data_IF_559545748505
#
_entry.id   IF_559545748505
#
_cell.length_a   1.000
_cell.length_b   1.000
_cell.length_c   1.000
_cell.angle_alpha   90.00
_cell.angle_beta   90.00
_cell.angle_gamma   90.00
#
_symmetry.space_group_name_H-M   'P 1'
#
loop_
_entity.id
_entity.type
_entity.pdbx_description
1 polymer ?
#
# COMPACT_ATOMS: atom_id res chain seq x y z
N UNK A 1 -5.20 -23.62 -44.78
CA UNK A 1 -4.38 -21.88 -44.41
C UNK A 1 -5.50 -21.60 -43.44
N UNK A 2 -5.44 -21.85 -42.04
CA UNK A 2 -6.02 -21.38 -40.88
C UNK A 2 -5.73 -20.52 -40.18
N UNK A 3 -6.33 -18.80 -40.75
CA UNK A 3 -5.45 -17.97 -39.63
C UNK A 3 -6.26 -17.47 -38.81
N UNK A 4 -5.62 -16.76 -37.32
CA UNK A 4 -6.05 -15.81 -36.91
C UNK A 4 -7.30 -15.56 -35.72
N UNK A 5 -6.54 -16.18 -34.04
CA UNK A 5 -6.02 -14.85 -33.74
C UNK A 5 -6.74 -14.10 -33.05
N UNK A 6 -7.82 -14.72 -31.71
CA UNK A 6 -9.03 -13.98 -31.46
C UNK A 6 -8.55 -13.75 -30.26
N UNK A 7 -7.66 -14.73 -29.11
CA UNK A 7 -7.79 -14.99 -27.98
C UNK A 7 -6.55 -14.10 -27.08
N UNK A 8 -5.52 -13.15 -26.83
CA UNK A 8 -4.93 -12.73 -26.41
C UNK A 8 -5.02 -11.69 -25.88
N UNK A 9 -6.07 -10.81 -26.37
CA UNK A 9 -6.54 -9.50 -25.80
C UNK A 9 -7.48 -9.35 -24.89
N UNK A 10 -8.05 -10.21 -24.97
CA UNK A 10 -9.24 -10.13 -23.33
C UNK A 10 -8.44 -11.10 -22.10
N UNK A 11 -7.51 -11.79 -22.19
CA UNK A 11 -6.81 -12.62 -21.49
C UNK A 11 -6.03 -11.18 -20.61
N UNK A 12 -5.40 -10.69 -21.15
CA UNK A 12 -4.18 -9.20 -20.94
C UNK A 12 -5.38 -8.67 -20.60
N UNK A 13 -6.35 -7.96 -21.13
CA UNK A 13 -7.36 -6.91 -20.59
C UNK A 13 -8.03 -7.09 -18.72
N UNK A 14 -7.88 -8.56 -18.97
CA UNK A 14 -8.77 -9.21 -17.07
C UNK A 14 -7.45 -9.34 -16.46
N UNK A 15 -5.91 -9.38 -16.95
CA UNK A 15 -5.18 -9.46 -15.89
C UNK A 15 -4.40 -7.98 -15.54
N UNK A 16 -5.07 -7.32 -16.30
CA UNK A 16 -4.58 -5.67 -16.24
C UNK A 16 -5.66 -5.08 -15.01
N UNK A 17 -6.64 -5.62 -15.45
CA UNK A 17 -7.71 -4.75 -14.46
C UNK A 17 -7.84 -5.70 -12.93
N UNK A 18 -7.51 -7.13 -13.14
CA UNK A 18 -6.83 -7.57 -11.37
C UNK A 18 -5.82 -6.92 -10.37
N UNK A 19 -5.23 -6.13 -11.74
CA UNK A 19 -3.91 -4.93 -10.86
C UNK A 19 -4.38 -3.52 -10.79
N UNK A 20 -5.79 -3.49 -11.46
CA UNK A 20 -6.62 -1.86 -11.24
C UNK A 20 -7.23 -2.30 -9.40
N UNK A 21 -6.96 -1.26 -8.74
CA UNK A 21 -8.01 -1.25 -6.90
C UNK A 21 -9.07 -0.62 -7.61
N UNK A 22 -10.51 -1.05 -7.10
CA UNK A 22 -11.84 -0.77 -7.24
C UNK A 22 -12.33 0.44 -7.87
N UNK A 23 -12.53 0.76 -8.43
CA UNK A 23 -12.97 1.67 -9.19
C UNK A 23 -14.14 3.18 -8.32
N UNK A 24 -14.59 2.34 -7.85
CA UNK A 24 -15.40 2.77 -6.36
C UNK A 24 -14.81 3.21 -5.71
N UNK A 25 -14.06 2.58 -4.95
CA UNK A 25 -12.46 3.22 -4.10
C UNK A 25 -11.63 4.43 -4.63
N UNK A 26 -11.85 4.43 -5.91
CA UNK A 26 -11.14 5.66 -6.37
C UNK A 26 -12.39 7.07 -6.24
N UNK A 27 -13.21 6.85 -7.01
CA UNK A 27 -14.24 7.41 -6.89
C UNK A 27 -15.13 7.96 -5.57
N UNK A 28 -14.96 7.26 -4.71
CA UNK A 28 -15.49 7.87 -3.26
C UNK A 28 -14.11 8.65 -3.04
N UNK A 29 -12.99 8.65 -3.08
CA UNK A 29 -11.87 9.27 -2.50
C UNK A 29 -11.95 10.68 -3.07
N UNK A 30 -11.82 10.87 -4.58
CA UNK A 30 -11.83 11.76 -5.43
C UNK A 30 -13.42 12.33 -5.04
N UNK A 31 -14.46 12.35 -4.59
CA UNK A 31 -15.74 12.88 -4.41
C UNK A 31 -15.64 13.84 -3.04
N UNK A 32 -14.14 13.33 -2.31
CA UNK A 32 -14.37 13.76 -0.77
C UNK A 32 -13.99 15.64 -1.22
N UNK A 33 -12.89 16.05 -2.15
CA UNK A 33 -12.30 16.77 -2.76
C UNK A 33 -13.23 17.74 -3.54
N UNK A 34 -14.52 17.45 -3.59
CA UNK A 34 -15.20 17.95 -4.71
C UNK A 34 -16.70 18.49 -3.78
N UNK A 35 -17.13 19.80 -4.03
CA UNK A 35 -18.79 20.38 -3.77
C UNK A 35 -19.97 18.81 -3.53
N UNK A 36 -20.85 19.18 -3.08
CA UNK A 36 -21.79 18.10 -2.93
C UNK A 36 -22.57 17.55 -4.05
N UNK A 37 -22.40 18.54 -4.92
CA UNK A 37 -23.28 18.29 -6.31
C UNK A 37 -21.93 18.52 -7.38
N UNK A 38 -20.95 18.44 -6.90
CA UNK A 38 -19.78 18.69 -7.97
C UNK A 38 -20.08 16.65 -9.19
N UNK A 39 -19.69 16.76 -9.94
CA UNK A 39 -19.64 15.47 -11.24
C UNK A 39 -18.24 14.93 -11.73
N UNK A 40 -17.93 13.50 -11.53
CA UNK A 40 -16.73 13.01 -12.18
C UNK A 40 -17.35 12.40 -12.98
N UNK A 41 -16.50 12.59 -14.71
CA UNK A 41 -16.98 11.94 -15.41
C UNK A 41 -16.04 10.21 -15.19
N UNK A 42 -16.24 9.15 -16.80
CA UNK A 42 -16.23 8.09 -16.13
C UNK A 42 -14.52 8.27 -16.63
N UNK A 43 -14.19 8.49 -17.99
CA UNK A 43 -12.43 8.93 -17.83
C UNK A 43 -11.51 9.28 -17.13
N UNK A 44 -11.97 10.27 -16.43
CA UNK A 44 -11.44 10.88 -15.10
C UNK A 44 -11.14 9.68 -13.95
N UNK A 45 -12.48 8.66 -13.92
CA UNK A 45 -12.20 8.03 -12.59
C UNK A 45 -11.57 6.93 -13.20
N UNK A 46 -11.32 6.23 -14.26
CA UNK A 46 -10.32 5.75 -15.26
C UNK A 46 -9.16 5.71 -15.33
N UNK A 47 -9.02 6.51 -15.99
CA UNK A 47 -7.56 7.73 -15.77
C UNK A 47 -6.94 7.76 -13.92
N UNK A 48 -7.73 7.91 -13.39
CA UNK A 48 -7.06 8.41 -12.07
C UNK A 48 -7.00 6.92 -11.58
N UNK A 49 -7.77 5.40 -11.65
CA UNK A 49 -7.29 4.37 -11.24
C UNK A 49 -6.11 4.15 -11.26
N UNK A 50 -5.81 4.11 -12.98
CA UNK A 50 -4.90 4.07 -13.64
C UNK A 50 -3.98 4.29 -12.78
N UNK A 51 -2.95 5.68 -12.56
CA UNK A 51 -2.35 6.37 -11.82
C UNK A 51 -2.11 6.25 -10.61
N UNK A 52 -3.32 5.65 -9.86
CA UNK A 52 -3.33 5.08 -8.24
C UNK A 52 -2.15 4.03 -8.10
N UNK A 53 -3.21 2.72 -9.47
CA UNK A 53 -2.42 1.60 -9.23
C UNK A 53 -0.75 1.70 -9.71
N UNK A 54 -0.22 2.53 -10.34
CA UNK A 54 1.01 2.85 -11.07
C UNK A 54 1.46 3.75 -9.92
N UNK A 55 1.18 4.47 -9.07
CA UNK A 55 1.56 5.11 -7.40
C UNK A 55 1.70 3.81 -6.82
N UNK A 56 0.69 3.23 -6.52
CA UNK A 56 1.30 2.03 -5.67
C UNK A 56 2.65 1.25 -6.15
N UNK A 57 2.82 1.09 -7.50
CA UNK A 57 3.85 0.19 -7.97
C UNK A 57 5.36 1.18 -7.85
N UNK A 58 5.03 1.91 -7.88
CA UNK A 58 6.38 3.08 -8.19
C UNK A 58 6.81 3.13 -6.88
N UNK A 59 5.89 3.47 -5.45
CA UNK A 59 6.58 3.46 -4.52
C UNK A 59 7.17 2.54 -3.84
N UNK A 60 6.23 1.77 -4.00
CA UNK A 60 6.72 -0.12 -3.14
C UNK A 60 7.75 -0.58 -4.14
N UNK A 61 8.12 0.06 -6.01
CA UNK A 61 9.48 -0.47 -6.12
C UNK A 61 10.59 0.11 -5.64
N UNK A 62 10.50 1.60 -5.41
CA UNK A 62 11.51 1.96 -4.94
C UNK A 62 11.77 1.73 -3.48
N UNK A 63 10.79 1.32 -2.69
CA UNK A 63 11.33 0.95 -1.64
C UNK A 63 11.43 -0.72 -1.16
N UNK A 64 11.23 -1.43 -1.97
CA UNK A 64 11.62 -2.56 -2.66
C UNK A 64 13.10 -2.52 -3.34
N UNK A 65 13.53 -1.53 -4.25
CA UNK A 65 15.09 -1.78 -4.09
C UNK A 65 15.38 -1.10 -3.06
N UNK A 66 15.50 -0.29 -2.11
CA UNK A 66 16.16 0.10 -0.95
C UNK A 66 16.40 -1.57 0.07
N UNK A 67 15.35 -2.09 0.00
CA UNK A 67 14.88 -3.59 0.94
C UNK A 67 16.07 -4.07 0.22
N UNK A 68 15.91 -4.35 -0.65
CA UNK A 68 16.81 -5.51 -1.40
C UNK A 68 18.20 -4.78 -1.55
N UNK A 69 19.04 -3.46 -1.76
CA UNK A 69 20.01 -2.83 -1.45
C UNK A 69 20.24 -3.42 -0.02
N UNK A 70 19.53 -3.29 0.98
CA UNK A 70 20.14 -3.55 2.82
C UNK A 70 20.06 -5.09 2.80
N UNK A 71 20.26 -5.79 1.78
CA UNK A 71 20.12 -7.92 1.71
C UNK A 71 18.63 -7.71 2.46
N UNK A 72 17.95 -7.35 2.73
CA UNK A 72 16.75 -7.75 3.69
C UNK A 72 15.32 -7.86 2.30
N UNK A 73 14.65 -9.22 3.02
CA UNK A 73 13.46 -10.17 2.10
C UNK A 73 12.49 -9.67 2.48
N UNK A 74 11.72 -8.70 3.33
CA UNK A 74 10.79 -7.83 3.53
C UNK A 74 10.86 -6.58 3.94
N UNK A 75 10.12 -5.80 2.95
CA UNK A 75 9.88 -4.55 2.82
C UNK A 75 9.44 -4.06 4.36
N UNK A 76 9.51 -2.95 4.85
CA UNK A 76 8.54 -2.78 6.34
C UNK A 76 8.27 -1.01 5.99
N UNK A 77 7.71 -0.61 6.98
CA UNK A 77 7.70 0.94 7.26
C UNK A 77 8.59 1.77 7.13
N UNK A 78 9.57 1.77 7.27
CA UNK A 78 10.77 2.67 7.20
C UNK A 78 11.58 2.72 5.60
N UNK A 79 11.13 1.63 4.96
CA UNK A 79 11.66 1.30 3.47
C UNK A 79 10.54 2.17 2.61
N UNK A 80 9.32 2.02 3.27
CA UNK A 80 8.54 3.27 2.67
C UNK A 80 8.22 4.61 2.69
N UNK A 81 8.77 4.90 4.03
CA UNK A 81 9.02 6.34 4.38
C UNK A 81 10.32 6.73 3.64
N UNK A 82 11.41 6.30 3.32
CA UNK A 82 12.12 6.12 2.80
C UNK A 82 11.91 7.16 1.56
N UNK A 83 11.40 5.54 0.77
CA UNK A 83 10.99 5.92 -0.79
C UNK A 83 10.24 7.32 -1.13
N UNK A 84 9.06 7.06 0.55
CA UNK A 84 7.94 8.89 -0.05
C UNK A 84 9.26 10.07 0.00
N UNK A 85 9.98 9.99 0.93
CA UNK A 85 11.07 10.78 0.85
C UNK A 85 12.33 11.34 -0.13
N UNK A 86 12.54 9.93 -1.13
CA UNK A 86 13.44 9.60 -1.70
C UNK A 86 13.00 10.97 -3.05
N UNK A 87 11.53 10.30 -3.68
CA UNK A 87 10.98 10.23 -4.04
C UNK A 87 10.18 11.92 -4.83
N UNK A 88 10.56 12.77 -3.43
CA UNK A 88 9.91 14.30 -3.09
C UNK A 88 8.40 14.06 -3.19
N UNK A 89 8.02 13.12 -2.51
CA UNK A 89 6.62 13.23 -1.35
C UNK A 89 6.65 13.35 0.06
N UNK A 90 7.65 14.32 0.51
CA UNK A 90 8.05 14.43 1.76
C UNK A 90 7.22 15.22 2.99
N UNK A 91 6.16 15.88 1.96
CA UNK A 91 4.75 16.54 2.79
C UNK A 91 3.16 14.70 3.17
N UNK A 92 3.92 13.74 2.70
CA UNK A 92 3.27 12.72 2.79
C UNK A 92 4.13 11.67 3.83
N UNK A 93 5.18 11.83 3.76
CA UNK A 93 6.07 11.20 4.71
C UNK A 93 6.00 11.39 5.91
N UNK A 94 6.01 12.74 6.16
CA UNK A 94 5.87 13.16 7.92
C UNK A 94 4.20 12.61 8.37
N UNK A 95 3.10 12.47 7.67
CA UNK A 95 1.89 12.10 8.72
C UNK A 95 2.06 10.35 8.43
N UNK A 96 2.68 9.99 7.71
CA UNK A 96 2.84 8.58 7.59
C UNK A 96 3.59 8.21 8.51
N UNK A 97 4.93 8.64 9.02
CA UNK A 97 5.65 8.73 10.16
C UNK A 97 4.85 8.43 11.59
N UNK A 98 4.72 9.48 11.44
CA UNK A 98 3.08 9.44 12.65
C UNK A 98 2.54 8.08 12.72
N UNK A 99 1.82 8.12 12.10
CA UNK A 99 0.68 6.88 11.43
C UNK A 99 1.65 5.53 12.22
N UNK A 100 2.65 5.49 11.58
CA UNK A 100 3.77 4.06 11.82
C UNK A 100 4.44 4.17 13.54
N UNK A 101 4.39 5.12 13.90
CA UNK A 101 4.87 5.14 15.38
C UNK A 101 3.44 4.72 16.51
N UNK A 102 2.28 5.41 15.95
CA UNK A 102 0.78 4.97 16.90
C UNK A 102 0.53 3.40 15.98
N UNK A 103 1.04 3.19 15.39
CA UNK A 103 0.64 1.86 14.81
C UNK A 103 1.67 0.59 15.60
N UNK A 104 3.04 0.62 15.38
CA UNK A 104 4.12 0.40 16.27
C UNK A 104 3.49 0.06 17.66
N UNK A 105 3.46 1.63 18.90
CA UNK A 105 2.58 1.57 20.12
C UNK A 105 1.43 0.32 19.74
N UNK A 106 0.54 0.12 19.31
CA UNK A 106 -0.55 -0.04 19.65
C UNK A 106 -0.72 -1.77 18.95
N UNK A 107 0.00 -1.79 18.24
CA UNK A 107 0.79 -3.44 18.07
C UNK A 107 1.34 -3.99 19.02
N UNK A 108 2.08 -3.12 19.75
CA UNK A 108 3.06 -3.82 21.01
C UNK A 108 2.39 -3.98 22.51
N UNK A 109 0.94 -3.03 22.63
CA UNK A 109 0.56 -3.28 23.30
C UNK A 109 -0.35 -4.97 23.29
N UNK A 110 -0.83 -5.33 22.45
CA UNK A 110 -1.54 -6.81 21.83
C UNK A 110 -0.35 -7.90 22.37
N UNK A 111 0.92 -7.58 22.35
CA UNK A 111 2.00 -8.98 23.27
C UNK A 111 1.41 -9.54 24.37
N UNK A 112 0.99 -10.07 25.07
CA UNK A 112 0.40 -10.50 26.30
C UNK A 112 1.25 -11.13 27.22
N UNK A 113 1.85 -9.93 28.49
CA UNK A 113 3.22 -10.11 29.14
C UNK A 113 2.73 -11.46 29.32
N UNK A 114 3.80 -12.26 29.14
CA UNK A 114 3.94 -13.63 29.74
C UNK A 114 4.66 -13.53 31.08
N UNK A 115 3.29 -13.97 31.82
CA UNK A 115 3.68 -13.58 33.29
C UNK A 115 4.55 -14.04 33.89
N UNK A 116 5.49 -13.25 34.46
CA UNK A 116 6.90 -13.88 35.37
C UNK A 116 6.07 -14.66 36.36
N UNK A 117 6.26 -15.81 36.30
CA UNK A 117 6.36 -17.13 37.23
C UNK A 117 7.08 -17.05 38.13
N UNK A 118 6.95 -16.51 39.33
CA UNK A 118 7.75 -16.04 40.51
C UNK A 118 8.18 -17.85 41.24
N UNK A 119 9.52 -18.12 41.03
CA UNK A 119 9.82 -18.92 41.69
C UNK A 119 10.06 -18.76 42.98
N UNK A 120 9.11 -19.86 43.71
CA UNK A 120 9.25 -19.79 45.09
C UNK A 120 9.80 -20.78 45.40
N UNK A 121 11.00 -20.55 46.33
CA UNK A 121 11.93 -22.08 47.07
C UNK A 121 11.55 -22.75 47.82
N UNK A 122 11.26 -23.90 47.70
CA UNK A 122 10.92 -24.99 48.65
C UNK A 122 11.18 -24.94 49.77
N UNK A 123 11.17 -24.49 50.90
CA UNK A 123 11.51 -24.92 52.42
C UNK A 123 11.57 -26.43 52.64
N UNK A 124 12.27 -26.84 53.54
CA UNK A 124 12.72 -28.63 53.98
C UNK A 124 11.25 -28.67 55.15
#
# INVERSE_FOLDING_TARGET
MDESGGGNNELLGCREQERLVPIANVSRIMKKVLPSNGKISKEAKETMQECVSEFISFITGEASDKCQNEKKKTINGDDLLWAMTSLGFEHYAQPLKAYLHNYREMEGEKTPIIGNHHHHPLSS
#
